data_IF_009370754942
#
_entry.id   IF_009370754942
#
_cell.length_a   1.000
_cell.length_b   1.000
_cell.length_c   1.000
_cell.angle_alpha   90.00
_cell.angle_beta   90.00
_cell.angle_gamma   90.00
#
_symmetry.space_group_name_H-M   'P 1'
#
loop_
_entity.id
_entity.type
_entity.pdbx_description
1 polymer ?
#
# COMPACT_ATOMS: atom_id res chain seq x y z
N UNK A 1 1.10 -10.39 22.06
CA UNK A 1 2.09 -9.34 22.80
C UNK A 1 2.03 -8.07 21.06
N UNK A 2 1.53 -6.98 21.73
CA UNK A 2 1.52 -6.03 20.79
C UNK A 2 3.49 -5.48 21.07
N UNK A 3 3.63 -6.20 20.12
CA UNK A 3 5.64 -4.92 20.17
C UNK A 3 5.51 -4.28 19.56
N UNK A 4 5.11 -3.30 20.34
CA UNK A 4 5.15 -1.56 19.77
C UNK A 4 6.87 -1.46 19.82
N UNK A 5 7.57 -1.67 18.51
CA UNK A 5 8.71 -1.40 18.09
C UNK A 5 8.84 -0.13 17.92
N UNK A 6 9.78 0.74 18.46
CA UNK A 6 9.69 2.22 18.54
C UNK A 6 10.05 2.90 17.47
N UNK A 7 9.00 3.79 17.11
CA UNK A 7 9.07 4.07 15.31
C UNK A 7 10.73 4.80 14.80
N UNK A 8 11.52 5.09 15.96
CA UNK A 8 12.73 5.38 15.50
C UNK A 8 13.35 4.35 15.19
N UNK A 9 13.46 3.21 15.86
CA UNK A 9 14.38 1.82 15.57
C UNK A 9 13.61 1.56 14.24
N UNK A 10 12.72 1.53 13.74
CA UNK A 10 11.89 0.98 12.52
C UNK A 10 12.45 1.98 11.43
N UNK A 11 12.39 3.29 11.67
CA UNK A 11 13.17 3.62 10.42
C UNK A 11 14.79 3.75 10.45
N UNK A 12 15.10 3.21 11.53
CA UNK A 12 16.80 3.00 11.48
C UNK A 12 16.91 1.80 10.89
N UNK A 13 16.31 0.66 10.95
CA UNK A 13 16.51 -0.57 10.08
C UNK A 13 15.94 -0.29 9.04
N UNK A 14 15.09 0.12 8.45
CA UNK A 14 14.53 0.50 7.13
C UNK A 14 15.70 1.29 6.59
N UNK A 15 16.33 2.40 7.38
CA UNK A 15 17.48 2.84 6.56
C UNK A 15 18.77 2.12 6.46
N UNK A 16 19.27 0.80 7.53
CA UNK A 16 20.15 0.49 7.27
C UNK A 16 19.83 -0.97 6.11
N UNK A 17 18.95 -1.10 5.72
CA UNK A 17 18.68 -2.35 4.69
C UNK A 17 18.85 -1.09 3.11
N UNK A 18 18.10 -0.18 3.40
CA UNK A 18 17.94 0.69 2.34
C UNK A 18 19.68 0.96 2.00
N UNK A 19 20.29 1.54 2.51
CA UNK A 19 21.50 1.58 2.56
C UNK A 19 22.92 1.00 2.26
N UNK A 20 22.46 -0.39 3.32
CA UNK A 20 23.46 -1.26 3.51
C UNK A 20 23.53 -2.35 2.71
N UNK A 21 22.33 -2.38 1.65
CA UNK A 21 22.79 -3.77 0.49
C UNK A 21 23.27 -2.51 -0.28
N UNK A 22 23.29 -1.40 -1.01
CA UNK A 22 24.54 -0.83 -2.12
C UNK A 22 25.87 -0.95 -0.93
N UNK A 23 26.51 -0.66 0.32
CA UNK A 23 27.57 -1.04 0.84
C UNK A 23 27.73 -2.06 1.16
N UNK A 24 27.43 -3.59 0.97
CA UNK A 24 27.60 -4.99 1.11
C UNK A 24 28.06 -5.29 -0.42
N UNK A 25 27.06 -4.71 -1.26
CA UNK A 25 27.43 -5.35 -2.49
C UNK A 25 28.21 -4.35 -2.89
N UNK A 26 28.48 -3.26 -2.93
CA UNK A 26 30.46 -2.84 -3.05
C UNK A 26 31.37 -3.09 -2.63
N UNK A 27 30.82 -3.50 -1.03
CA UNK A 27 32.13 -4.28 -0.36
C UNK A 27 32.83 -5.41 -1.12
N UNK A 28 31.59 -6.29 -1.22
CA UNK A 28 31.75 -7.91 -1.98
C UNK A 28 32.29 -7.53 -3.15
N UNK A 29 32.17 -6.62 -3.85
CA UNK A 29 32.53 -6.48 -5.41
C UNK A 29 34.15 -5.98 -4.80
N UNK A 30 34.37 -4.91 -3.93
CA UNK A 30 36.15 -5.16 -4.03
C UNK A 30 36.84 -5.88 -3.09
N UNK A 31 36.12 -7.20 -2.78
CA UNK A 31 36.45 -8.30 -1.98
C UNK A 31 36.91 -8.18 -0.83
N UNK A 32 36.71 -6.77 -0.49
CA UNK A 32 36.43 -6.82 1.69
C UNK A 32 36.28 -7.41 2.52
N UNK A 33 35.15 -8.30 2.01
CA UNK A 33 34.13 -8.98 2.63
C UNK A 33 34.07 -10.60 1.39
N UNK A 34 33.87 -11.52 2.23
CA UNK A 34 33.46 -12.77 1.34
C UNK A 34 32.01 -13.48 0.92
N UNK A 35 31.99 -14.50 1.09
CA UNK A 35 30.71 -15.11 1.34
C UNK A 35 30.03 -15.42 2.51
N UNK A 36 30.81 -15.55 3.62
CA UNK A 36 30.19 -15.84 4.61
C UNK A 36 29.37 -15.08 5.18
N UNK A 37 29.90 -12.89 5.08
CA UNK A 37 29.28 -11.91 5.69
C UNK A 37 28.37 -11.42 4.60
N UNK A 38 28.41 -11.60 3.47
CA UNK A 38 27.21 -11.79 2.48
C UNK A 38 25.82 -12.57 2.83
N UNK A 39 26.26 -13.60 3.42
CA UNK A 39 25.14 -14.71 3.78
C UNK A 39 24.65 -14.09 4.68
N UNK A 40 25.51 -13.55 5.82
CA UNK A 40 25.24 -12.96 7.12
C UNK A 40 24.22 -11.88 7.12
N UNK A 41 24.67 -10.72 6.21
CA UNK A 41 23.76 -9.88 5.76
C UNK A 41 22.50 -10.58 4.96
N UNK A 42 22.19 -11.28 4.26
CA UNK A 42 21.15 -11.93 3.68
C UNK A 42 19.98 -12.64 4.24
N UNK A 43 21.12 -13.37 5.63
CA UNK A 43 19.92 -13.37 6.90
C UNK A 43 19.37 -12.60 7.92
N UNK A 44 20.23 -11.63 7.92
CA UNK A 44 19.62 -9.85 9.09
C UNK A 44 18.89 -9.52 7.80
N UNK A 45 18.51 -9.17 6.44
CA UNK A 45 17.80 -8.49 5.58
C UNK A 45 16.28 -9.30 5.94
N UNK A 46 16.60 -10.79 5.71
CA UNK A 46 15.22 -11.55 5.95
C UNK A 46 14.66 -11.70 7.46
N UNK A 47 15.31 -11.58 8.10
CA UNK A 47 14.59 -11.91 9.18
C UNK A 47 14.25 -9.90 9.45
N UNK A 48 14.70 -9.20 9.17
CA UNK A 48 13.79 -7.77 9.38
C UNK A 48 13.00 -7.38 8.59
N UNK A 49 12.94 -8.08 7.61
CA UNK A 49 11.59 -8.19 6.65
C UNK A 49 10.39 -9.04 6.84
N UNK A 50 10.64 -10.37 7.66
CA UNK A 50 9.82 -11.03 8.32
C UNK A 50 9.20 -10.77 10.08
N UNK A 51 9.96 -9.64 10.40
CA UNK A 51 10.03 -8.74 11.52
C UNK A 51 8.61 -7.66 11.09
N UNK A 52 9.11 -7.10 10.02
CA UNK A 52 8.23 -6.22 9.24
C UNK A 52 6.96 -6.53 8.65
N UNK A 53 6.77 -7.69 8.21
CA UNK A 53 5.37 -8.25 7.86
C UNK A 53 4.40 -8.75 8.89
N UNK A 54 5.78 -8.73 10.06
CA UNK A 54 4.22 -9.36 11.64
C UNK A 54 4.02 -8.14 11.88
N UNK A 55 4.55 -6.61 11.59
CA UNK A 55 4.25 -5.81 12.26
C UNK A 55 3.08 -4.70 11.69
N UNK A 56 2.98 -4.86 9.95
CA UNK A 56 1.88 -4.35 9.16
C UNK A 56 0.82 -4.83 9.87
N UNK A 57 0.18 -4.73 10.77
CA UNK A 57 -1.06 -5.35 11.27
C UNK A 57 -2.34 -4.85 9.77
N UNK A 58 -2.89 -6.39 9.79
CA UNK A 58 -3.94 -6.73 8.86
C UNK A 58 -5.23 -5.81 9.13
N UNK A 59 -4.86 -4.60 9.52
CA UNK A 59 -6.50 -3.83 9.78
C UNK A 59 -6.75 -4.01 7.69
N UNK A 60 -8.20 -3.70 8.08
CA UNK A 60 -8.52 -2.90 6.81
C UNK A 60 -8.31 -1.97 6.67
N UNK A 61 -7.45 -1.03 6.01
CA UNK A 61 -7.54 0.27 5.75
C UNK A 61 -8.61 0.77 4.73
N UNK A 62 -9.25 1.43 5.97
CA UNK A 62 -10.60 1.97 5.80
C UNK A 62 -9.68 3.16 5.04
N UNK A 63 -10.38 2.87 3.45
CA UNK A 63 -10.07 4.19 2.73
C UNK A 63 -10.90 5.28 3.18
N UNK A 64 -11.14 6.41 3.87
CA UNK A 64 -12.07 7.09 4.23
C UNK A 64 -11.87 8.22 3.36
N UNK A 65 -12.90 8.19 2.39
CA UNK A 65 -13.02 9.06 0.65
C UNK A 65 -14.34 10.04 1.70
N UNK A 66 -13.40 11.34 2.17
CA UNK A 66 -13.90 12.38 2.43
C UNK A 66 -14.59 12.69 1.20
N UNK A 67 -15.86 12.84 0.72
CA UNK A 67 -16.82 13.15 0.03
C UNK A 67 -16.94 14.15 0.13
N UNK A 68 -16.43 15.99 -0.53
CA UNK A 68 -17.00 16.99 -0.29
C UNK A 68 -18.60 17.26 -0.77
N UNK A 69 -19.04 18.01 -0.11
CA UNK A 69 -20.94 18.53 -0.71
C UNK A 69 -20.81 18.35 -2.17
N UNK A 70 -20.27 19.09 -2.97
CA UNK A 70 -20.54 18.92 -4.39
C UNK A 70 -20.67 17.85 -4.82
N UNK A 71 -19.30 16.73 -4.76
CA UNK A 71 -19.56 15.62 -5.16
C UNK A 71 -20.61 14.40 -4.67
N UNK A 72 -20.92 15.06 -3.84
CA UNK A 72 -22.12 14.45 -2.78
C UNK A 72 -23.66 14.42 -4.07
N UNK A 73 -23.28 15.55 -4.07
CA UNK A 73 -24.53 16.11 -5.11
C UNK A 73 -24.38 15.91 -6.70
N UNK A 74 -22.97 15.82 -6.95
CA UNK A 74 -22.17 14.96 -8.42
C UNK A 74 -23.10 13.49 -8.23
N UNK A 75 -22.88 12.84 -7.48
CA UNK A 75 -23.08 11.31 -6.99
C UNK A 75 -24.55 10.92 -7.08
N UNK A 76 -25.58 11.57 -6.49
CA UNK A 76 -26.92 11.73 -6.23
C UNK A 76 -27.31 11.87 -7.68
N UNK A 77 -26.62 13.19 -8.40
CA UNK A 77 -27.25 13.22 -10.12
C UNK A 77 -26.81 11.70 -10.75
N UNK A 78 -25.80 11.42 -10.38
CA UNK A 78 -25.32 10.20 -11.46
C UNK A 78 -26.41 9.19 -10.95
N UNK A 79 -27.06 8.55 -10.08
CA UNK A 79 -27.66 7.77 -9.18
C UNK A 79 -28.94 7.85 -9.94
N UNK A 80 -29.66 9.06 -10.46
CA UNK A 80 -30.72 9.76 -10.76
C UNK A 80 -30.93 9.51 -12.00
N UNK A 81 -29.70 10.07 -13.33
CA UNK A 81 -30.15 9.48 -14.12
C UNK A 81 -29.61 8.01 -14.11
N UNK A 82 -28.78 7.10 -13.30
CA UNK A 82 -28.98 5.64 -13.55
C UNK A 82 -30.29 4.71 -13.19
N UNK A 83 -31.38 5.76 -12.43
CA UNK A 83 -32.64 4.90 -11.91
C UNK A 83 -33.51 5.47 -13.72
N UNK A 84 -33.25 6.82 -13.94
CA UNK A 84 -34.16 7.08 -15.15
C UNK A 84 -33.81 6.27 -16.22
N UNK A 85 -32.48 5.98 -16.42
CA UNK A 85 -31.96 4.93 -17.85
C UNK A 85 -32.43 3.69 -17.68
N UNK A 86 -32.84 3.27 -16.15
CA UNK A 86 -33.25 1.94 -16.12
C UNK A 86 -34.82 1.63 -16.16
N UNK A 87 -35.53 3.09 -15.96
CA UNK A 87 -37.25 3.03 -15.95
C UNK A 87 -37.08 2.85 -17.43
N UNK A 88 -36.45 3.46 -18.21
CA UNK A 88 -36.39 3.67 -19.80
C UNK A 88 -36.45 2.41 -20.19
N UNK A 89 -35.48 1.65 -19.81
CA UNK A 89 -34.79 0.37 -20.64
C UNK A 89 -36.10 -0.43 -20.16
N UNK A 90 -36.81 -0.88 -18.82
CA UNK A 90 -37.93 -1.37 -18.19
C UNK A 90 -39.35 -1.18 -19.54
N UNK A 91 -39.27 0.19 -19.75
CA UNK A 91 -40.43 0.85 -20.33
C UNK A 91 -40.31 0.88 -22.07
N UNK A 92 -39.43 0.03 -22.37
CA UNK A 92 -38.95 -0.55 -23.76
C UNK A 92 -38.95 0.77 -24.87
N UNK A 93 -38.15 2.03 -24.37
CA UNK A 93 -37.84 3.09 -25.59
C UNK A 93 -38.98 3.50 -26.28
N UNK A 94 -40.16 3.86 -25.86
CA UNK A 94 -41.41 4.59 -26.73
C UNK A 94 -41.74 6.02 -25.77
N UNK A 95 -40.60 6.99 -25.50
CA UNK A 95 -40.59 8.02 -25.25
C UNK A 95 -39.32 8.62 -25.71
N UNK A 96 -39.49 9.43 -27.08
CA UNK A 96 -39.00 10.18 -27.88
C UNK A 96 -39.36 11.52 -27.36
N UNK A 97 -38.24 12.51 -27.06
CA UNK A 97 -38.50 13.55 -27.53
C UNK A 97 -39.53 14.38 -27.44
N UNK A 98 -40.25 15.82 -26.19
CA UNK A 98 -40.12 16.82 -26.82
C UNK A 98 -39.48 18.03 -25.66
#
# INVERSE_FOLDING_TARGET
MKVNVPRRVRIALYLLNVLGTPVVVYARAKGWIGDLELALWGAEVTAAMALAGLNVGAGPQGVSIRVDADQLTALERGQQIQRDLDAYRRNGGEGGVL
#
